data_IF_058772525811
#
_entry.id   IF_058772525811
#
_cell.length_a   1.000
_cell.length_b   1.000
_cell.length_c   1.000
_cell.angle_alpha   90.00
_cell.angle_beta   90.00
_cell.angle_gamma   90.00
#
_symmetry.space_group_name_H-M   'P 1'
#
loop_
_entity.id
_entity.type
_entity.pdbx_description
1 polymer ?
#
# COMPACT_ATOMS: atom_id res chain seq x y z
N UNK A 1 -33.76 7.97 -5.95
CA UNK A 1 -32.71 6.80 -6.65
C UNK A 1 -31.76 7.88 -6.18
N UNK A 2 -30.90 7.03 -5.58
CA UNK A 2 -29.69 6.60 -5.03
C UNK A 2 -28.24 7.01 -5.46
N UNK A 3 -27.98 8.44 -5.40
CA UNK A 3 -26.61 8.98 -6.26
C UNK A 3 -25.97 7.50 -6.15
N UNK A 4 -25.32 7.15 -7.15
CA UNK A 4 -23.99 6.42 -7.21
C UNK A 4 -22.93 7.13 -6.58
N UNK A 5 -22.64 6.54 -6.15
CA UNK A 5 -21.26 6.62 -5.16
C UNK A 5 -19.95 6.87 -6.34
N UNK A 6 -19.74 7.73 -7.14
CA UNK A 6 -18.89 7.81 -7.74
C UNK A 6 -17.62 8.26 -7.50
N UNK A 7 -16.56 7.18 -7.60
CA UNK A 7 -15.24 6.91 -7.56
C UNK A 7 -14.81 6.77 -6.00
N UNK A 8 -14.44 5.81 -5.33
CA UNK A 8 -14.02 5.28 -3.69
C UNK A 8 -12.87 5.33 -4.09
N UNK A 9 -11.89 6.09 -5.17
CA UNK A 9 -10.29 6.07 -5.41
C UNK A 9 -9.53 7.35 -5.93
N UNK A 10 -10.28 8.52 -4.84
CA UNK A 10 -8.70 9.31 -5.73
C UNK A 10 -7.63 9.20 -5.68
N UNK A 11 -7.17 8.78 -7.28
CA UNK A 11 -5.69 8.19 -7.28
C UNK A 11 -4.62 9.30 -7.20
N UNK A 12 -3.72 9.43 -6.53
CA UNK A 12 -2.74 10.58 -6.43
C UNK A 12 -1.36 9.59 -6.76
N UNK A 13 -1.03 10.21 -7.75
CA UNK A 13 0.63 10.04 -8.40
C UNK A 13 1.60 10.76 -7.91
N UNK A 14 2.79 10.89 -7.42
CA UNK A 14 3.81 11.32 -6.56
C UNK A 14 4.33 12.51 -7.55
N UNK A 15 4.35 13.52 -7.52
CA UNK A 15 5.42 14.97 -7.91
C UNK A 15 6.58 14.31 -8.07
N UNK A 16 7.60 13.84 -6.89
CA UNK A 16 8.58 13.36 -7.25
C UNK A 16 9.31 11.38 -7.63
N UNK A 17 10.31 11.50 -7.44
CA UNK A 17 10.66 9.53 -7.53
C UNK A 17 10.12 9.34 -5.75
N UNK A 18 10.06 7.99 -5.80
CA UNK A 18 9.80 7.52 -4.53
C UNK A 18 10.61 6.53 -4.56
N UNK A 19 11.59 6.10 -3.31
CA UNK A 19 12.28 5.33 -3.28
C UNK A 19 11.55 4.13 -2.54
N UNK A 20 11.91 2.82 -3.01
CA UNK A 20 11.26 1.34 -2.39
C UNK A 20 11.82 0.99 -1.28
N UNK A 21 11.42 0.80 -0.10
CA UNK A 21 13.09 0.75 1.12
C UNK A 21 11.80 -0.60 1.90
N UNK A 22 12.82 -1.90 1.53
CA UNK A 22 12.68 -2.66 2.09
C UNK A 22 13.99 -3.24 3.66
N UNK A 23 13.31 -3.52 4.47
CA UNK A 23 13.94 -3.92 5.62
C UNK A 23 15.22 -2.55 5.71
N UNK A 24 14.95 -1.29 5.51
CA UNK A 24 15.94 -0.29 5.70
C UNK A 24 17.40 -0.09 3.78
N UNK A 25 16.50 -1.20 2.98
CA UNK A 25 17.39 -1.31 2.35
C UNK A 25 16.38 -0.78 0.64
N UNK A 26 17.21 0.08 0.07
CA UNK A 26 16.76 0.26 -1.64
C UNK A 26 16.37 -0.53 -2.17
N UNK A 27 15.50 -1.38 -2.70
CA UNK A 27 14.96 -2.20 -3.46
C UNK A 27 14.41 -1.91 -5.31
N UNK A 28 14.27 0.05 -5.32
CA UNK A 28 13.60 0.07 -6.19
C UNK A 28 13.36 1.50 -6.18
N UNK A 29 12.43 2.16 -7.01
CA UNK A 29 11.61 3.11 -7.29
C UNK A 29 10.60 3.52 -8.47
N UNK A 30 9.56 3.78 -7.80
CA UNK A 30 8.80 4.37 -8.96
C UNK A 30 8.29 6.10 -9.25
N UNK A 31 8.50 5.86 -10.42
CA UNK A 31 8.45 7.39 -11.22
C UNK A 31 7.34 8.01 -10.84
N UNK A 32 7.89 9.64 -11.13
CA UNK A 32 6.24 10.56 -11.09
C UNK A 32 5.64 10.42 -12.55
N UNK A 33 4.85 9.51 -12.59
CA UNK A 33 4.24 8.72 -13.90
C UNK A 33 2.90 8.45 -13.83
N UNK A 34 1.79 7.97 -14.66
CA UNK A 34 0.59 7.29 -14.71
C UNK A 34 -0.25 6.35 -13.65
N UNK A 35 -0.69 5.95 -13.08
CA UNK A 35 -0.84 4.74 -12.09
C UNK A 35 -0.43 3.63 -12.60
N UNK A 36 0.41 2.74 -12.06
CA UNK A 36 1.01 1.45 -12.43
C UNK A 36 1.36 0.57 -11.68
N UNK A 37 1.22 -0.70 -11.73
CA UNK A 37 1.92 -2.03 -11.16
C UNK A 37 3.58 -1.70 -11.00
N UNK A 38 3.74 -2.09 -10.02
CA UNK A 38 5.58 -2.23 -9.65
C UNK A 38 5.41 -3.41 -9.34
N UNK A 39 6.75 -4.04 -9.32
CA UNK A 39 7.37 -5.42 -8.87
C UNK A 39 8.36 -5.17 -8.56
N UNK A 40 9.48 -5.62 -6.67
CA UNK A 40 10.60 -5.28 -6.73
C UNK A 40 10.45 -6.76 -6.54
N UNK A 41 11.90 -6.97 -7.28
CA UNK A 41 12.98 -8.49 -6.63
C UNK A 41 13.03 -7.79 -5.44
N UNK A 42 12.89 -8.73 -4.41
CA UNK A 42 13.79 -9.22 -3.26
C UNK A 42 15.00 -10.25 -2.87
N UNK A 43 16.46 -9.96 -2.53
CA UNK A 43 16.66 -11.07 -2.70
C UNK A 43 16.48 -12.22 -1.28
N UNK A 44 16.34 -13.70 -1.53
CA UNK A 44 16.02 -14.33 -0.14
C UNK A 44 17.07 -13.56 1.17
N UNK A 45 18.19 -13.76 0.90
CA UNK A 45 18.34 -12.87 2.07
C UNK A 45 18.22 -11.96 3.03
N UNK A 46 17.56 -11.01 2.08
CA UNK A 46 17.34 -9.90 3.10
C UNK A 46 15.62 -10.22 3.84
N UNK A 47 14.94 -11.71 3.52
CA UNK A 47 14.07 -11.64 4.26
C UNK A 47 14.37 -12.20 5.44
N UNK A 48 13.35 -11.41 6.31
CA UNK A 48 13.60 -11.44 8.09
C UNK A 48 11.88 -12.13 7.90
N UNK A 49 12.06 -12.51 9.57
CA UNK A 49 10.69 -13.16 10.14
C UNK A 49 9.78 -11.87 10.32
N UNK A 50 9.86 -10.74 10.35
CA UNK A 50 9.34 -9.56 9.87
C UNK A 50 9.97 -8.15 9.29
N UNK A 51 9.62 -8.33 8.33
CA UNK A 51 9.76 -7.20 6.92
C UNK A 51 8.88 -5.84 7.04
N UNK A 52 9.57 -4.72 6.73
CA UNK A 52 9.20 -3.44 6.95
C UNK A 52 9.19 -2.72 5.53
N UNK A 53 8.39 -2.67 4.74
CA UNK A 53 8.15 -1.95 3.59
C UNK A 53 7.46 -0.27 4.10
N UNK A 54 8.55 0.58 3.01
CA UNK A 54 8.38 1.93 3.40
C UNK A 54 8.65 2.70 2.28
N UNK A 55 8.53 4.36 2.32
CA UNK A 55 8.64 4.76 0.90
C UNK A 55 9.17 6.07 1.41
N UNK A 56 10.29 6.19 0.30
CA UNK A 56 10.91 7.65 0.73
C UNK A 56 10.29 8.90 -0.08
N UNK A 57 10.07 9.45 -0.04
CA UNK A 57 9.96 10.71 -1.02
C UNK A 57 10.85 11.43 -1.59
N UNK A 58 10.97 12.15 -2.81
CA UNK A 58 12.54 12.96 -3.25
C UNK A 58 11.94 14.50 -2.76
N UNK A 59 10.63 14.77 -2.74
CA UNK A 59 10.02 15.67 -2.53
C UNK A 59 9.01 16.05 -1.44
N UNK A 60 9.86 17.33 -0.66
CA UNK A 60 8.62 17.58 0.74
C UNK A 60 7.45 17.44 0.73
N UNK A 61 6.34 17.41 1.85
CA UNK A 61 5.15 17.23 1.36
C UNK A 61 4.40 16.88 -0.23
N UNK A 62 5.18 15.57 -0.18
CA UNK A 62 4.70 14.99 -1.22
C UNK A 62 3.42 13.81 -0.90
N UNK A 63 3.03 12.77 -1.09
CA UNK A 63 2.38 11.89 -1.31
C UNK A 63 1.67 10.78 -2.61
N UNK A 64 1.13 9.76 -2.65
CA UNK A 64 0.76 9.12 -3.57
C UNK A 64 -0.36 7.95 -2.87
N UNK A 65 -1.08 7.65 -3.85
CA UNK A 65 -2.43 6.48 -3.35
C UNK A 65 -1.70 5.20 -4.28
N UNK A 66 -2.08 3.98 -3.19
CA UNK A 66 -1.41 2.48 -3.55
C UNK A 66 -2.43 1.87 -3.01
N UNK A 67 -2.85 0.87 -3.66
CA UNK A 67 -3.75 -0.33 -3.30
C UNK A 67 -3.07 -1.01 -2.36
N UNK A 68 -3.52 -2.64 -2.00
CA UNK A 68 -2.62 -2.95 -0.87
C UNK A 68 -1.21 -3.65 -1.34
N UNK A 69 -0.36 -3.31 -0.93
CA UNK A 69 0.98 -3.57 -1.31
C UNK A 69 0.70 -5.50 -0.95
N UNK A 70 1.83 -6.59 -1.46
CA UNK A 70 2.01 -7.45 -1.80
C UNK A 70 3.29 -7.89 -1.47
N UNK A 71 3.39 -8.84 -0.79
CA UNK A 71 4.70 -9.76 -0.89
C UNK A 71 4.48 -11.31 -1.01
N UNK A 72 5.16 -11.47 -2.10
CA UNK A 72 4.89 -13.48 -2.59
C UNK A 72 6.44 -14.02 -2.54
N UNK A 73 5.91 -15.15 -1.67
CA UNK A 73 7.30 -15.89 -1.10
C UNK A 73 6.81 -17.27 -1.80
N UNK A 74 7.86 -17.87 -2.37
CA UNK A 74 7.60 -19.56 -2.72
C UNK A 74 5.85 -19.30 -3.33
N UNK A 75 5.32 -18.20 -4.12
CA UNK A 75 3.97 -18.48 -4.39
C UNK A 75 3.20 -17.97 -3.49
N UNK A 76 3.03 -17.99 -2.02
CA UNK A 76 2.59 -17.45 -1.51
C UNK A 76 2.21 -16.13 -1.18
N UNK A 77 0.88 -15.32 -0.94
CA UNK A 77 0.71 -14.05 -0.72
C UNK A 77 0.63 -13.54 0.72
N UNK A 78 1.55 -12.82 0.81
CA UNK A 78 1.40 -12.20 2.14
C UNK A 78 0.78 -10.67 2.20
N UNK A 79 -0.17 -10.38 3.18
CA UNK A 79 0.07 -8.71 2.97
C UNK A 79 0.18 -8.33 4.62
N UNK A 80 -0.17 -6.50 5.05
CA UNK A 80 0.00 -6.03 5.86
C UNK A 80 -1.36 -7.04 6.54
N UNK A 81 -1.02 -7.35 8.00
CA UNK A 81 -2.03 -7.56 9.21
C UNK A 81 -2.99 -6.66 8.74
N UNK A 82 -2.92 -4.87 8.73
CA UNK A 82 -4.04 -4.27 9.26
C UNK A 82 -4.55 -4.60 7.67
N UNK A 83 -4.37 -4.33 6.93
CA UNK A 83 -5.04 -5.00 5.63
C UNK A 83 -6.40 -5.52 5.57
N UNK A 84 -6.28 -7.19 6.23
CA UNK A 84 -7.43 -7.99 7.08
C UNK A 84 -8.61 -6.95 7.44
N UNK A 85 -8.24 -6.25 8.58
CA UNK A 85 -8.95 -5.29 9.38
C UNK A 85 -9.49 -4.66 9.13
N UNK A 86 -9.18 -3.58 7.81
CA UNK A 86 -9.66 -2.67 6.94
C UNK A 86 -10.59 -3.63 5.77
N UNK A 87 -10.15 -4.41 5.17
CA UNK A 87 -11.11 -5.38 4.16
C UNK A 87 -12.85 -5.60 5.36
N UNK A 88 -12.29 -6.12 6.56
CA UNK A 88 -13.28 -6.38 7.19
C UNK A 88 -14.05 -5.19 8.02
N UNK A 89 -14.35 -4.25 7.92
CA UNK A 89 -14.72 -2.67 8.70
C UNK A 89 -15.50 -2.24 7.05
N UNK A 90 -14.62 -2.40 5.72
CA UNK A 90 -14.93 -2.51 4.90
C UNK A 90 -16.46 -2.84 4.23
N UNK A 91 -16.55 -4.22 4.52
CA UNK A 91 -17.02 -5.48 4.30
C UNK A 91 -18.69 -5.30 5.26
N UNK A 92 -17.72 -4.95 6.69
CA UNK A 92 -19.47 -4.85 7.41
C UNK A 92 -20.36 -3.56 7.09
N UNK A 93 -19.82 -2.96 6.41
CA UNK A 93 -20.41 -1.58 6.56
C UNK A 93 -21.18 -1.45 5.06
N UNK A 94 -20.43 -1.79 3.84
CA UNK A 94 -20.53 -1.73 2.44
C UNK A 94 -20.84 -3.04 1.97
N UNK A 95 -20.70 -4.17 2.58
CA UNK A 95 -21.27 -5.12 1.86
C UNK A 95 -19.91 -6.16 1.19
N UNK A 96 -19.94 -7.20 0.88
CA UNK A 96 -19.04 -7.91 0.49
C UNK A 96 -17.74 -7.61 -0.99
N UNK A 97 -19.08 -6.69 -1.79
CA UNK A 97 -18.25 -6.38 -2.80
C UNK A 97 -17.23 -5.03 -2.71
N UNK A 98 -16.98 -4.30 -1.06
CA UNK A 98 -16.50 -3.71 -0.95
C UNK A 98 -14.81 -4.03 -0.16
N UNK A 99 -14.61 -5.23 -0.31
CA UNK A 99 -13.55 -5.99 0.30
C UNK A 99 -12.24 -5.44 -0.76
N UNK A 100 -12.06 -4.89 -2.01
CA UNK A 100 -11.15 -4.74 -2.38
C UNK A 100 -10.89 -2.74 -2.88
N UNK A 101 -12.12 -2.34 -2.23
CA UNK A 101 -12.48 -0.97 -2.20
C UNK A 101 -12.02 0.15 -1.96
N UNK A 102 -10.90 1.09 -1.96
CA UNK A 102 -9.52 1.84 -1.93
C UNK A 102 -8.32 1.25 -1.89
N UNK A 103 -8.15 1.41 -0.98
CA UNK A 103 -6.23 1.51 -0.90
C UNK A 103 -6.02 2.37 0.11
N UNK A 104 -4.41 2.32 0.13
CA UNK A 104 -3.98 3.58 1.05
C UNK A 104 -3.25 4.49 0.16
N UNK A 105 -3.23 5.57 1.74
CA UNK A 105 -2.50 6.99 1.37
C UNK A 105 -0.94 7.00 1.94
N UNK A 106 0.41 7.38 1.40
CA UNK A 106 1.72 7.33 1.60
C UNK A 106 2.15 8.83 1.33
N UNK A 107 2.85 9.14 2.46
CA UNK A 107 3.75 10.47 1.89
C UNK A 107 3.20 11.45 3.27
N UNK A 108 3.46 12.71 3.24
CA UNK A 108 3.60 13.60 4.04
C UNK A 108 3.11 14.77 3.85
N UNK A 109 2.12 14.82 2.61
CA UNK A 109 1.65 16.00 1.83
C UNK A 109 0.35 15.95 2.83
N UNK A 110 -0.34 17.29 3.06
CA UNK A 110 -1.01 17.48 4.05
C UNK A 110 -2.61 17.27 3.27
N UNK A 111 -2.37 17.49 1.99
CA UNK A 111 -3.22 16.93 0.95
C UNK A 111 -3.90 15.67 1.02
N UNK A 112 -3.52 14.64 1.46
CA UNK A 112 -3.58 13.34 1.65
C UNK A 112 -4.79 13.35 2.47
N UNK A 113 -5.87 13.17 1.98
CA UNK A 113 -6.77 12.73 3.52
C UNK A 113 -7.70 12.02 3.37
N UNK A 114 -7.75 11.09 4.72
CA UNK A 114 -8.46 9.98 4.80
C UNK A 114 -10.02 9.73 4.39
N UNK A 115 -10.31 8.76 4.21
CA UNK A 115 -11.32 8.41 3.69
C UNK A 115 -12.01 7.11 4.39
N UNK A 116 -13.25 6.55 4.56
CA UNK A 116 -13.82 5.06 4.54
C UNK A 116 -13.18 4.60 3.84
N UNK A 117 -12.62 4.45 2.42
CA UNK A 117 -11.76 3.41 1.52
C UNK A 117 -10.38 4.08 1.70
N UNK A 118 -9.76 4.95 2.19
CA UNK A 118 -8.37 5.24 2.16
C UNK A 118 -8.03 5.82 3.37
N UNK A 119 -6.43 4.83 3.69
CA UNK A 119 -6.34 4.99 5.17
C UNK A 119 -4.70 5.37 5.03
N UNK A 120 -4.24 6.09 5.91
CA UNK A 120 -2.26 6.64 5.57
C UNK A 120 -1.73 5.90 6.65
N UNK A 121 -0.73 5.36 5.81
CA UNK A 121 -0.08 4.38 6.23
C UNK A 121 1.57 4.22 5.41
N UNK A 122 2.13 4.81 5.78
CA UNK A 122 3.84 4.92 5.09
C UNK A 122 4.64 3.84 5.70
N UNK A 123 3.77 2.54 6.32
CA UNK A 123 5.21 1.38 6.41
C UNK A 123 4.26 0.43 6.49
N UNK A 124 4.62 -0.78 5.55
CA UNK A 124 4.10 -2.33 5.86
C UNK A 124 4.98 -3.23 5.99
N UNK A 125 3.96 -3.68 7.22
CA UNK A 125 4.77 -5.13 7.98
C UNK A 125 4.18 -6.18 6.63
N UNK A 126 5.21 -7.50 7.15
CA UNK A 126 5.29 -8.41 6.31
C UNK A 126 5.32 -9.16 7.60
N UNK A 127 4.68 -10.05 8.10
CA UNK A 127 5.16 -11.36 8.92
C UNK A 127 5.27 -12.84 7.87
N UNK A 128 6.40 -13.25 8.07
CA UNK A 128 6.40 -15.25 7.38
C UNK A 128 6.73 -15.69 8.55
N UNK A 129 5.00 -16.51 8.72
CA UNK A 129 5.33 -17.32 9.65
C UNK A 129 6.14 -18.62 8.83
N UNK A 130 6.85 -19.12 10.10
CA UNK A 130 7.96 -20.05 9.62
C UNK A 130 6.81 -21.38 8.98
N UNK A 131 6.86 -21.70 7.52
CA UNK A 131 6.55 -22.79 7.04
C UNK A 131 6.95 -24.16 7.62
N UNK A 132 6.58 -24.89 8.86
CA UNK A 132 7.08 -26.05 9.62
C UNK A 132 6.70 -26.97 8.23
#
# INVERSE_FOLDING_TARGET
MGSKITNAKTQRTPRGTVSVVWNGEVVGQIQPQTPQTYSFPIPGSNLKAANLLEFQFSEEDDGMSLNSPLLTVQGNRVYDPRDAANREIRTGHWGQGAADWGGFLVGTSAQLEESPFQRKQNEFCFVLTETK
#
